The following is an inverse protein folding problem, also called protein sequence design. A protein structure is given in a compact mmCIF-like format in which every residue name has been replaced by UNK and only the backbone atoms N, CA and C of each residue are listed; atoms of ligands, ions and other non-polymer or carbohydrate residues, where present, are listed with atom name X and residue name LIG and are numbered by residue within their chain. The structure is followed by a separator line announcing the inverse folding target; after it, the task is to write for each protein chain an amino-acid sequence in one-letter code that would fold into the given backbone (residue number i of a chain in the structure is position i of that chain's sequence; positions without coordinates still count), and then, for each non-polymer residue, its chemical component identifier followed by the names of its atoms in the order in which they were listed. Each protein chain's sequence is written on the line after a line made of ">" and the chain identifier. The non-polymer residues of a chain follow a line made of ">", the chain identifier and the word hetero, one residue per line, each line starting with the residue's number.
data_IF_977189109833
#
_entry.id   IF_977189109833
#
_cell.length_a   1.000
_cell.length_b   1.000
_cell.length_c   1.000
_cell.angle_alpha   90.00
_cell.angle_beta   90.00
_cell.angle_gamma   90.00
#
_symmetry.space_group_name_H-M   'P 1'
#
loop_
_entity.id
_entity.type
_entity.pdbx_description
1 polymer ?
#
# COMPACT_ATOMS: atom_id res chain seq x y z
N UNK A 1 19.86 -16.50 -10.39
CA UNK A 1 19.23 -16.36 -9.27
C UNK A 1 18.66 -14.78 -9.57
N UNK A 2 17.66 -14.97 -10.06
CA UNK A 2 17.01 -13.30 -9.97
C UNK A 2 15.72 -13.19 -8.70
N UNK A 3 16.16 -12.70 -7.74
CA UNK A 3 15.42 -12.24 -6.90
C UNK A 3 14.55 -11.28 -7.31
N UNK A 4 13.63 -11.38 -8.05
CA UNK A 4 12.09 -11.16 -8.18
C UNK A 4 11.84 -10.13 -7.22
N UNK A 5 11.93 -8.78 -6.96
CA UNK A 5 11.53 -8.31 -6.06
C UNK A 5 9.88 -8.43 -5.70
N UNK A 6 8.99 -8.79 -5.07
CA UNK A 6 7.89 -9.13 -4.85
C UNK A 6 6.93 -8.11 -6.05
N UNK A 7 6.51 -8.52 -6.98
CA UNK A 7 6.11 -8.17 -8.12
C UNK A 7 4.62 -7.16 -7.26
N UNK A 8 4.65 -6.25 -7.14
CA UNK A 8 3.12 -5.77 -6.43
C UNK A 8 2.03 -5.93 -7.00
N UNK A 9 1.47 -7.27 -6.67
CA UNK A 9 1.03 -7.82 -7.45
C UNK A 9 -0.33 -7.03 -7.96
N UNK A 10 -0.72 -6.91 -9.41
CA UNK A 10 -1.41 -5.06 -10.06
C UNK A 10 -2.59 -6.18 -10.21
N UNK A 11 -3.68 -6.10 -9.27
CA UNK A 11 -5.32 -6.38 -9.08
C UNK A 11 -5.81 -5.38 -9.54
N UNK A 12 -6.64 -5.94 -10.22
CA UNK A 12 -7.92 -4.81 -10.95
C UNK A 12 -8.56 -4.38 -9.31
N UNK A 13 -9.16 -3.09 -9.67
CA UNK A 13 -9.53 -2.79 -8.49
C UNK A 13 -10.75 -1.37 -9.04
N UNK A 14 -11.55 -0.84 -8.56
CA UNK A 14 -12.54 0.28 -8.90
C UNK A 14 -11.60 1.41 -8.58
N UNK A 15 -11.31 2.27 -9.52
CA UNK A 15 -10.42 3.52 -9.68
C UNK A 15 -11.28 4.38 -9.65
N UNK A 16 -11.28 5.53 -8.05
CA UNK A 16 -12.69 6.55 -7.91
C UNK A 16 -12.54 7.17 -8.87
N UNK A 17 -11.45 7.68 -9.35
CA UNK A 17 -10.35 8.72 -10.80
C UNK A 17 -11.08 8.34 -11.76
N UNK A 18 -11.10 7.22 -12.19
CA UNK A 18 -11.47 6.55 -13.80
C UNK A 18 -12.63 5.75 -13.67
N UNK A 19 -13.06 5.69 -12.80
CA UNK A 19 -15.09 5.40 -12.89
C UNK A 19 -15.01 3.78 -13.40
N UNK A 20 -13.77 3.38 -13.11
CA UNK A 20 -13.75 2.02 -14.00
C UNK A 20 -12.98 1.34 -13.20
N UNK A 21 -12.79 -0.31 -13.42
CA UNK A 21 -12.18 -1.27 -12.75
C UNK A 21 -10.84 -1.08 -13.48
N UNK A 22 -9.54 -0.65 -12.99
CA UNK A 22 -8.53 -0.66 -13.56
C UNK A 22 -7.13 -1.34 -12.82
N UNK A 23 -6.23 -2.02 -13.44
CA UNK A 23 -4.88 -2.04 -12.87
C UNK A 23 -4.20 -1.29 -11.85
N UNK A 24 -4.16 -1.76 -10.59
CA UNK A 24 -3.41 -1.14 -9.80
C UNK A 24 -2.25 -1.67 -9.05
N UNK A 25 -1.43 -0.92 -8.78
CA UNK A 25 -0.32 -1.87 -8.12
C UNK A 25 0.03 -1.43 -6.69
N UNK A 26 -0.69 -2.82 -6.13
CA UNK A 26 -0.47 -2.83 -4.42
C UNK A 26 0.63 -3.20 -3.99
N UNK A 27 0.70 -2.11 -2.60
CA UNK A 27 2.60 -2.62 -1.71
C UNK A 27 1.64 -2.33 -0.35
N UNK A 28 1.95 -3.19 0.23
CA UNK A 28 2.10 -3.33 1.85
C UNK A 28 3.32 -2.40 2.61
N UNK A 29 3.45 -0.84 2.69
CA UNK A 29 4.13 -0.44 3.66
C UNK A 29 3.98 -0.36 4.80
N UNK A 30 5.19 -0.68 5.62
CA UNK A 30 5.46 -0.86 7.33
C UNK A 30 5.82 1.02 7.46
N UNK A 31 4.63 1.52 8.43
CA UNK A 31 5.27 2.76 8.45
C UNK A 31 5.18 2.97 9.85
N UNK A 32 6.01 3.70 10.67
CA UNK A 32 6.28 3.78 12.11
C UNK A 32 5.14 5.08 12.78
N UNK A 33 4.19 4.67 13.14
CA UNK A 33 3.62 6.21 13.25
C UNK A 33 3.85 6.89 14.47
N UNK A 34 5.12 6.38 15.66
CA UNK A 34 5.70 6.85 16.94
C UNK A 34 6.91 7.57 16.68
N UNK A 35 6.87 8.97 16.44
CA UNK A 35 7.64 9.49 17.14
C UNK A 35 8.24 10.13 18.58
N UNK A 36 8.88 9.86 18.88
CA UNK A 36 9.51 9.99 20.28
C UNK A 36 9.36 9.31 21.77
N UNK A 37 9.48 7.79 21.80
CA UNK A 37 9.69 6.97 23.09
C UNK A 37 10.21 5.98 23.12
N UNK A 38 10.63 5.42 23.98
CA UNK A 38 11.47 4.12 24.28
C UNK A 38 10.83 2.69 23.78
N UNK A 39 9.92 2.63 23.40
CA UNK A 39 8.94 2.20 22.60
C UNK A 39 8.18 1.76 21.35
N UNK A 40 8.65 2.79 20.83
CA UNK A 40 8.42 3.63 19.01
C UNK A 40 8.92 2.39 18.08
N UNK A 41 10.00 1.60 18.48
CA UNK A 41 10.27 0.46 17.25
C UNK A 41 9.35 -0.50 16.92
N UNK A 42 8.34 -0.79 17.80
CA UNK A 42 7.67 -2.09 17.89
C UNK A 42 6.54 -1.60 17.40
N UNK A 43 5.76 -0.57 17.25
CA UNK A 43 4.71 -0.23 16.46
C UNK A 43 4.91 -0.02 14.70
N UNK A 44 4.98 -0.86 14.35
CA UNK A 44 6.02 -0.91 12.82
C UNK A 44 4.01 -1.14 12.41
N UNK A 45 2.99 -0.27 11.59
CA UNK A 45 1.55 -0.45 11.11
C UNK A 45 1.88 -0.86 9.83
N UNK A 46 1.19 -1.47 9.30
CA UNK A 46 0.83 -2.27 7.87
C UNK A 46 -0.13 -1.02 6.88
N UNK A 47 0.85 -0.59 5.86
CA UNK A 47 -0.34 0.49 5.21
C UNK A 47 -0.51 -0.33 3.96
N UNK A 48 -1.66 -0.70 3.54
CA UNK A 48 -1.57 -0.67 2.33
C UNK A 48 -1.80 0.59 1.08
N UNK A 49 -0.53 0.24 0.36
CA UNK A 49 -0.44 1.46 -0.91
C UNK A 49 -1.07 0.82 -2.33
N UNK A 50 -2.25 1.40 -2.51
CA UNK A 50 -2.86 1.05 -4.19
C UNK A 50 -2.47 1.97 -4.89
N UNK A 51 -1.68 2.16 -5.94
CA UNK A 51 -1.17 3.06 -7.25
C UNK A 51 -1.74 2.38 -8.25
N UNK A 52 -2.66 3.37 -9.03
CA UNK A 52 -3.85 3.20 -10.24
C UNK A 52 -2.56 3.16 -11.58
N UNK A 53 -2.63 2.53 -12.07
CA UNK A 53 -1.83 2.25 -12.95
C UNK A 53 -2.15 2.62 -14.41
N UNK A 54 -3.19 3.40 -14.70
CA UNK A 54 -4.41 3.82 -15.48
C UNK A 54 -4.34 5.89 -15.51
N UNK A 55 -4.55 6.18 -14.41
CA UNK A 55 -4.58 7.57 -13.94
C UNK A 55 -3.47 7.98 -12.62
N UNK A 56 -2.79 6.74 -12.19
CA UNK A 56 -1.45 7.35 -11.25
C UNK A 56 -2.13 7.48 -9.99
N UNK A 57 -3.23 7.80 -9.47
CA UNK A 57 -4.02 8.11 -8.37
C UNK A 57 -3.39 6.59 -7.35
N UNK A 58 -3.35 7.55 -5.97
CA UNK A 58 -2.71 6.34 -4.76
C UNK A 58 -3.27 6.98 -3.42
N UNK A 59 -3.68 5.22 -3.30
CA UNK A 59 -4.80 5.16 -2.28
C UNK A 59 -3.80 4.69 -1.11
N UNK A 60 -3.88 5.11 0.04
CA UNK A 60 -3.17 4.35 1.35
C UNK A 60 -3.89 4.03 2.79
N UNK A 61 -4.20 2.95 2.71
CA UNK A 61 -5.13 2.25 3.74
C UNK A 61 -4.59 1.58 4.77
N UNK A 62 -4.78 2.43 6.06
CA UNK A 62 -4.34 1.64 6.98
C UNK A 62 -4.99 0.21 7.21
N UNK A 63 -4.09 -1.11 7.26
CA UNK A 63 -4.97 -2.13 7.68
C UNK A 63 -4.93 -2.75 8.99
N UNK A 64 -4.87 -1.67 10.01
CA UNK A 64 -5.03 -2.30 11.34
C UNK A 64 -6.28 -2.00 11.91
N UNK A 65 -7.30 -1.89 11.05
CA UNK A 65 -8.97 -1.70 11.98
C UNK A 65 -9.54 -3.19 11.81
N UNK A 66 -9.27 -3.97 12.35
CA UNK A 66 -9.30 -5.77 12.35
C UNK A 66 -10.58 -5.90 13.68
#
# INVERSE_FOLDING_TARGET
>A
MASQPPQADAMTEPCPTCGTETPHAVAIELRTESAGGENAAFSREPYRVATCRECGAVRVERMNDA
#
